data_IF_046022456581
#
_entry.id   IF_046022456581
#
_cell.length_a   1.000
_cell.length_b   1.000
_cell.length_c   1.000
_cell.angle_alpha   90.00
_cell.angle_beta   90.00
_cell.angle_gamma   90.00
#
_symmetry.space_group_name_H-M   'P 1'
#
loop_
_entity.id
_entity.type
_entity.pdbx_description
1 polymer ?
#
# COMPACT_ATOMS: atom_id res chain seq x y z
N UNK A 1 18.16 -31.70 -55.89
CA UNK A 1 17.08 -31.15 -55.02
C UNK A 1 17.19 -32.36 -54.07
N UNK A 2 17.58 -31.86 -52.54
CA UNK A 2 17.27 -32.88 -51.50
C UNK A 2 17.28 -31.92 -50.28
N UNK A 3 15.59 -32.03 -50.21
CA UNK A 3 14.40 -30.43 -49.47
C UNK A 3 15.27 -30.44 -47.86
N UNK A 4 15.53 -29.32 -47.19
CA UNK A 4 15.42 -28.94 -46.41
C UNK A 4 14.33 -29.73 -45.38
N UNK A 5 14.38 -30.52 -44.41
CA UNK A 5 13.22 -31.15 -43.52
C UNK A 5 13.97 -31.74 -42.09
N UNK A 6 14.52 -30.56 -41.40
CA UNK A 6 14.40 -30.73 -39.56
C UNK A 6 14.45 -29.22 -39.22
N UNK A 7 14.04 -28.88 -38.06
CA UNK A 7 13.52 -28.75 -37.07
C UNK A 7 13.01 -26.92 -37.15
N UNK A 8 11.88 -27.20 -37.26
CA UNK A 8 10.37 -26.69 -36.41
C UNK A 8 9.83 -27.40 -35.28
N UNK A 9 10.78 -27.83 -34.37
CA UNK A 9 10.41 -28.04 -33.03
C UNK A 9 9.92 -26.54 -32.27
N UNK A 10 8.60 -26.44 -32.43
CA UNK A 10 7.97 -25.83 -31.17
C UNK A 10 8.92 -25.02 -30.18
N UNK A 11 9.24 -23.71 -30.28
CA UNK A 11 8.86 -22.74 -29.44
C UNK A 11 7.59 -22.87 -28.72
N UNK A 12 7.13 -23.05 -28.34
CA UNK A 12 5.84 -22.58 -27.05
C UNK A 12 6.58 -21.64 -26.57
N UNK A 13 5.98 -20.66 -26.94
CA UNK A 13 6.60 -19.13 -26.01
C UNK A 13 5.41 -19.21 -24.60
N UNK A 14 6.74 -18.94 -23.93
CA UNK A 14 6.16 -18.42 -22.21
C UNK A 14 5.08 -17.88 -22.33
N UNK A 15 4.79 -16.92 -23.75
CA UNK A 15 3.66 -16.02 -23.67
C UNK A 15 2.12 -17.01 -23.81
N UNK A 16 2.14 -17.86 -24.26
CA UNK A 16 1.31 -18.80 -24.18
C UNK A 16 0.83 -19.76 -23.61
N UNK A 17 1.80 -19.23 -21.83
CA UNK A 17 1.48 -20.29 -20.69
C UNK A 17 1.10 -19.04 -19.80
N UNK A 18 1.57 -17.78 -20.04
CA UNK A 18 0.88 -16.68 -19.19
C UNK A 18 -0.48 -15.96 -20.25
N UNK A 19 -1.26 -16.65 -21.33
CA UNK A 19 -2.49 -16.40 -21.41
C UNK A 19 -3.24 -17.23 -21.02
N UNK A 20 -2.38 -18.65 -20.46
CA UNK A 20 -3.73 -19.79 -20.15
C UNK A 20 -3.79 -19.32 -19.02
N UNK A 21 -2.75 -18.57 -17.86
CA UNK A 21 -2.97 -18.92 -16.63
C UNK A 21 -4.20 -17.47 -16.53
N UNK A 22 -3.77 -16.59 -17.25
CA UNK A 22 -4.92 -15.42 -17.38
C UNK A 22 -6.17 -15.93 -17.60
N UNK A 23 -6.38 -16.90 -18.18
CA UNK A 23 -7.57 -17.31 -18.51
C UNK A 23 -8.05 -17.98 -17.83
N UNK A 24 -7.36 -18.65 -16.86
CA UNK A 24 -7.83 -20.04 -15.95
C UNK A 24 -8.50 -19.00 -14.47
N UNK A 25 -7.46 -17.87 -14.19
CA UNK A 25 -7.89 -16.80 -13.66
C UNK A 25 -9.05 -16.26 -13.46
N UNK A 26 -9.96 -16.07 -14.70
CA UNK A 26 -10.79 -15.14 -15.85
C UNK A 26 -11.87 -16.22 -15.45
N UNK A 27 -11.79 -17.69 -15.62
CA UNK A 27 -13.05 -18.77 -16.09
C UNK A 27 -13.28 -18.87 -14.46
N UNK A 28 -12.36 -18.78 -13.65
CA UNK A 28 -13.06 -18.74 -12.39
C UNK A 28 -14.23 -17.81 -11.78
N UNK A 29 -14.46 -16.87 -12.77
CA UNK A 29 -15.33 -15.49 -12.08
C UNK A 29 -16.30 -15.40 -13.32
N UNK A 30 -16.65 -16.40 -13.98
CA UNK A 30 -17.82 -16.10 -14.75
C UNK A 30 -19.11 -16.90 -14.48
N UNK A 31 -19.19 -17.90 -13.56
CA UNK A 31 -20.33 -18.51 -13.04
C UNK A 31 -21.37 -17.76 -11.96
N UNK A 32 -21.72 -16.32 -12.72
CA UNK A 32 -23.06 -15.67 -12.21
C UNK A 32 -24.40 -16.28 -12.33
N UNK A 33 -25.18 -17.06 -11.61
CA UNK A 33 -26.31 -17.00 -12.32
C UNK A 33 -27.17 -15.81 -12.04
N UNK A 34 -27.36 -15.76 -13.43
CA UNK A 34 -28.68 -14.52 -13.95
C UNK A 34 -29.24 -15.00 -13.61
N UNK A 35 -30.43 -14.68 -12.48
CA UNK A 35 -31.72 -13.88 -12.16
C UNK A 35 -32.08 -12.87 -11.62
N UNK A 36 -33.04 -12.29 -11.89
CA UNK A 36 -34.20 -11.96 -11.70
C UNK A 36 -34.64 -10.30 -10.61
N UNK A 37 -34.46 -9.40 -11.23
CA UNK A 37 -34.97 -8.65 -10.91
C UNK A 37 -35.85 -8.42 -9.63
N UNK A 38 -35.37 -7.58 -8.46
CA UNK A 38 -36.34 -7.77 -7.23
C UNK A 38 -35.24 -6.26 -6.33
N UNK A 39 -35.71 -5.47 -5.60
CA UNK A 39 -34.90 -4.81 -4.90
C UNK A 39 -34.16 -5.85 -3.82
N UNK A 40 -32.72 -5.39 -4.42
CA UNK A 40 -32.04 -5.18 -3.16
C UNK A 40 -31.02 -4.66 -3.12
N UNK A 41 -31.24 -4.36 -1.69
CA UNK A 41 -30.14 -3.51 -0.79
C UNK A 41 -28.54 -4.20 -1.41
N UNK A 42 -28.36 -2.87 -1.74
CA UNK A 42 -26.29 -3.71 -2.31
C UNK A 42 -25.73 -4.02 -0.57
N UNK A 43 -25.77 -5.24 -0.56
CA UNK A 43 -24.73 -6.17 0.63
C UNK A 43 -23.79 -5.61 0.17
N UNK A 44 -22.55 -4.52 0.91
CA UNK A 44 -21.23 -4.80 0.79
C UNK A 44 -21.10 -5.82 0.71
N UNK A 45 -20.31 -6.85 -0.69
CA UNK A 45 -19.39 -8.49 -0.86
C UNK A 45 -19.31 -8.14 0.63
N UNK A 46 -18.96 -9.49 1.49
CA UNK A 46 -18.55 -9.37 2.68
C UNK A 46 -17.30 -9.87 1.87
N UNK A 47 -15.93 -9.39 2.54
CA UNK A 47 -14.68 -9.95 2.54
C UNK A 47 -14.23 -11.13 2.57
N UNK A 48 -13.73 -11.93 1.55
CA UNK A 48 -13.75 -13.34 1.53
C UNK A 48 -12.57 -13.76 2.52
N UNK A 49 -12.45 -15.05 3.28
CA UNK A 49 -11.49 -15.34 4.44
C UNK A 49 -10.17 -15.72 3.89
N UNK A 50 -9.47 -15.04 4.02
CA UNK A 50 -7.49 -15.56 3.72
C UNK A 50 -7.44 -16.20 4.86
N UNK A 51 -6.78 -17.44 4.70
CA UNK A 51 -6.18 -18.60 5.73
C UNK A 51 -4.96 -18.18 5.94
N UNK A 52 -3.73 -18.07 6.77
CA UNK A 52 -2.57 -17.94 6.13
C UNK A 52 -2.02 -18.93 7.26
N UNK A 53 -1.22 -20.21 6.63
CA UNK A 53 -0.83 -21.38 7.23
C UNK A 53 0.42 -20.68 7.44
N UNK A 54 1.70 -21.53 8.31
CA UNK A 54 3.11 -21.41 8.85
C UNK A 54 3.26 -22.37 9.45
N UNK A 55 4.82 -22.66 9.17
CA UNK A 55 5.32 -23.92 9.16
C UNK A 55 6.56 -23.60 10.34
N UNK A 56 6.32 -23.19 11.65
CA UNK A 56 6.75 -22.68 12.61
C UNK A 56 8.01 -23.41 12.88
N UNK A 57 9.01 -22.42 12.62
CA UNK A 57 10.53 -22.69 13.34
C UNK A 57 10.67 -23.85 14.67
N UNK A 58 11.85 -24.28 15.04
CA UNK A 58 11.26 -25.16 16.16
C UNK A 58 11.50 -24.58 17.22
N UNK A 59 12.56 -22.98 16.95
CA UNK A 59 12.85 -22.25 18.19
C UNK A 59 12.11 -21.41 18.37
N UNK A 60 10.91 -21.16 17.71
CA UNK A 60 9.78 -20.00 18.28
C UNK A 60 8.99 -20.65 19.36
N UNK A 61 8.40 -19.95 20.10
CA UNK A 61 6.92 -19.83 20.52
C UNK A 61 5.96 -20.21 20.70
N UNK A 62 5.31 -19.11 20.26
CA UNK A 62 4.26 -18.79 20.05
C UNK A 62 4.03 -17.53 18.49
N UNK A 63 3.41 -18.13 17.32
CA UNK A 63 3.23 -17.11 16.20
C UNK A 63 2.31 -16.34 16.72
N UNK A 64 2.58 -15.00 16.11
CA UNK A 64 1.89 -13.87 16.31
C UNK A 64 1.53 -13.19 14.99
N UNK A 65 0.22 -12.65 14.88
CA UNK A 65 0.59 -11.93 13.83
C UNK A 65 0.07 -10.27 13.85
N UNK A 66 0.88 -9.63 13.25
CA UNK A 66 1.09 -8.17 13.47
C UNK A 66 0.96 -7.48 11.78
N UNK A 67 0.15 -6.28 11.74
CA UNK A 67 -0.53 -5.50 10.39
C UNK A 67 -0.27 -4.22 10.55
N UNK A 68 -0.16 -4.03 8.93
CA UNK A 68 -0.20 -2.32 9.14
C UNK A 68 -1.79 -1.92 8.03
N UNK A 69 -2.56 -1.01 8.38
CA UNK A 69 -3.27 -0.41 8.04
C UNK A 69 -4.85 -1.26 8.50
N UNK A 70 -4.55 -0.58 10.08
CA UNK A 70 -5.71 -1.11 11.06
C UNK A 70 -7.29 -0.67 10.65
N UNK A 71 -7.73 -0.41 9.46
CA UNK A 71 -9.26 0.80 9.51
C UNK A 71 -10.04 -0.99 8.76
N UNK A 72 -9.29 -1.81 8.00
CA UNK A 72 -9.60 -2.40 7.22
C UNK A 72 -9.66 -4.21 7.10
N UNK A 73 -8.92 -4.63 8.11
CA UNK A 73 -8.51 -5.77 8.55
C UNK A 73 -8.67 -6.52 9.55
N UNK A 74 -9.98 -7.21 9.57
CA UNK A 74 -10.60 -7.97 10.44
C UNK A 74 -9.48 -9.14 10.36
N UNK A 75 -9.54 -9.61 11.69
CA UNK A 75 -8.58 -10.68 12.20
C UNK A 75 -9.37 -11.80 12.89
N UNK A 76 -10.08 -12.90 12.50
CA UNK A 76 -11.02 -13.85 12.86
C UNK A 76 -10.54 -14.96 13.06
N UNK A 77 -9.59 -14.91 14.55
CA UNK A 77 -9.20 -16.17 14.79
C UNK A 77 -9.67 -17.27 16.04
N UNK A 78 -10.99 -17.14 15.70
CA UNK A 78 -11.62 -17.80 17.06
C UNK A 78 -11.15 -17.34 18.63
N UNK A 79 -11.44 -18.31 19.67
CA UNK A 79 -11.16 -17.93 21.12
C UNK A 79 -9.23 -17.70 21.44
N UNK A 80 -8.16 -17.52 20.27
CA UNK A 80 -6.89 -17.51 20.31
C UNK A 80 -6.81 -16.04 21.15
N UNK A 81 -5.84 -16.34 22.30
CA UNK A 81 -5.47 -15.43 23.61
C UNK A 81 -4.58 -14.86 22.64
N UNK A 82 -4.56 -13.23 23.38
CA UNK A 82 -3.65 -11.96 22.22
C UNK A 82 -2.02 -12.71 23.34
N UNK A 83 -0.80 -12.78 22.50
CA UNK A 83 0.26 -12.81 23.17
C UNK A 83 1.20 -11.72 23.14
N UNK A 84 1.80 -11.46 24.22
CA UNK A 84 2.66 -10.14 24.18
C UNK A 84 3.95 -10.46 22.96
N UNK A 85 4.26 -9.48 22.37
CA UNK A 85 5.17 -9.78 21.29
C UNK A 85 6.77 -8.81 21.55
N UNK A 86 6.07 -7.57 22.08
CA UNK A 86 6.94 -6.66 22.22
C UNK A 86 6.25 -5.82 23.54
N UNK A 87 7.19 -4.85 24.64
CA UNK A 87 7.02 -4.93 26.02
C UNK A 87 5.64 -4.26 25.66
N UNK A 88 4.35 -4.32 26.46
CA UNK A 88 2.81 -3.89 26.38
C UNK A 88 2.30 -3.94 25.31
N UNK A 89 2.59 -4.87 24.18
CA UNK A 89 2.29 -5.38 23.15
C UNK A 89 2.03 -6.08 22.88
N UNK A 90 0.54 -7.11 22.66
CA UNK A 90 0.30 -8.47 22.40
C UNK A 90 -0.65 -7.99 21.00
N UNK A 91 -0.51 -8.98 20.44
CA UNK A 91 -0.54 -9.93 19.30
C UNK A 91 -1.58 -10.61 19.00
N UNK A 92 -2.43 -11.10 18.44
CA UNK A 92 -3.47 -12.37 17.92
C UNK A 92 -2.34 -13.31 17.83
N UNK A 93 -2.78 -14.58 18.64
CA UNK A 93 -1.79 -15.44 18.17
C UNK A 93 -2.00 -16.30 16.92
N UNK A 94 -1.68 -17.33 16.66
CA UNK A 94 -1.80 -17.89 15.23
C UNK A 94 -2.22 -19.64 15.77
N UNK A 95 -3.72 -20.19 15.88
CA UNK A 95 -4.34 -21.21 16.31
C UNK A 95 -3.02 -22.21 15.52
N UNK A 96 -3.45 -23.27 16.33
CA UNK A 96 -2.28 -24.86 15.27
C UNK A 96 -3.25 -25.59 15.34
N UNK A 97 -3.31 -26.30 13.94
CA UNK A 97 -3.88 -26.70 13.20
C UNK A 97 -3.04 -28.28 13.38
N UNK A 98 -4.26 -29.16 14.54
CA UNK A 98 -3.65 -30.32 14.46
C UNK A 98 -3.48 -31.41 13.79
N UNK A 99 -3.91 -31.16 12.50
CA UNK A 99 -4.03 -32.14 11.09
C UNK A 99 -2.86 -32.31 10.75
N UNK A 100 -2.55 -30.41 10.47
CA UNK A 100 -0.92 -30.41 9.45
C UNK A 100 -0.10 -30.06 10.69
N UNK A 101 0.14 -29.76 11.59
CA UNK A 101 0.65 -29.00 12.49
C UNK A 101 1.46 -28.13 12.81
N UNK A 102 0.68 -26.74 11.59
CA UNK A 102 1.02 -25.97 10.90
C UNK A 102 0.11 -24.77 12.19
N UNK A 103 0.72 -23.25 12.46
CA UNK A 103 0.08 -22.76 12.75
C UNK A 103 -0.69 -21.59 11.72
N UNK A 104 -2.04 -21.52 11.55
CA UNK A 104 -2.56 -20.46 10.89
C UNK A 104 -3.98 -19.53 11.37
N UNK A 105 -3.68 -18.35 10.69
CA UNK A 105 -4.58 -17.05 11.30
C UNK A 105 -5.52 -16.75 10.09
N UNK A 106 -6.69 -16.46 10.33
CA UNK A 106 -7.68 -16.05 9.36
C UNK A 106 -7.72 -14.52 9.27
N UNK A 107 -7.87 -14.01 8.22
CA UNK A 107 -8.18 -12.69 7.84
C UNK A 107 -9.48 -12.01 7.05
N UNK A 108 -9.84 -11.39 6.90
CA UNK A 108 -11.12 -10.75 6.18
C UNK A 108 -10.45 -9.45 5.69
N UNK A 109 -9.96 -8.90 4.08
CA UNK A 109 -9.44 -8.16 4.04
C UNK A 109 -9.63 -8.18 2.25
N UNK A 110 -9.44 -6.75 1.96
CA UNK A 110 -8.89 -6.37 0.42
C UNK A 110 -8.09 -4.98 0.48
N UNK A 111 -7.40 -5.03 1.59
CA UNK A 111 -6.88 -3.71 1.64
C UNK A 111 -5.63 -3.86 2.62
N UNK A 112 -4.81 -4.99 2.09
CA UNK A 112 -3.73 -4.94 3.53
C UNK A 112 -2.50 -4.39 2.69
N UNK A 113 -1.25 -3.65 3.85
CA UNK A 113 -0.27 -2.89 2.76
C UNK A 113 0.72 -3.42 2.97
N UNK A 114 0.56 -4.49 4.45
CA UNK A 114 2.06 -5.56 4.89
C UNK A 114 1.43 -6.04 6.45
N UNK A 115 1.98 -7.29 6.73
CA UNK A 115 2.13 -7.99 8.04
C UNK A 115 3.36 -8.53 8.09
N UNK A 116 3.58 -8.79 9.57
CA UNK A 116 4.27 -9.45 9.62
C UNK A 116 3.91 -10.89 10.72
N UNK A 117 4.92 -12.33 11.09
CA UNK A 117 4.57 -12.93 11.78
C UNK A 117 5.63 -12.79 12.82
N UNK A 118 5.31 -13.02 14.18
CA UNK A 118 6.51 -12.84 15.32
C UNK A 118 6.56 -13.65 15.78
N UNK A 119 7.66 -13.99 16.79
CA UNK A 119 7.83 -15.05 17.40
C UNK A 119 7.43 -14.49 19.20
N UNK A 120 6.04 -14.41 19.44
CA UNK A 120 5.44 -13.95 20.44
C UNK A 120 5.86 -15.10 21.93
N UNK A 121 5.49 -14.34 23.04
CA UNK A 121 5.60 -15.39 24.35
C UNK A 121 7.16 -15.57 24.38
N UNK A 122 8.30 -14.82 24.05
CA UNK A 122 9.23 -14.92 24.40
C UNK A 122 9.79 -13.76 25.48
N UNK A 123 9.27 -12.85 26.26
CA UNK A 123 9.73 -12.14 27.10
C UNK A 123 11.25 -10.98 26.56
N UNK A 124 11.17 -10.86 25.13
CA UNK A 124 12.51 -10.17 24.87
C UNK A 124 11.26 -9.00 23.95
N UNK A 125 12.03 -8.10 24.22
CA UNK A 125 11.58 -6.78 23.58
C UNK A 125 12.10 -6.48 21.76
N UNK A 126 12.47 -7.00 21.38
CA UNK A 126 12.52 -7.58 19.68
C UNK A 126 12.58 -9.22 19.21
N UNK A 127 11.61 -9.24 19.18
CA UNK A 127 11.10 -11.47 19.11
C UNK A 127 11.74 -11.95 16.85
N UNK A 128 12.31 -12.65 17.21
CA UNK A 128 12.66 -13.10 15.88
C UNK A 128 10.97 -13.16 15.21
N UNK A 129 11.19 -12.29 13.76
CA UNK A 129 10.07 -12.18 13.00
C UNK A 129 10.27 -12.33 11.59
N UNK A 130 9.07 -12.66 10.62
CA UNK A 130 9.04 -12.46 9.25
C UNK A 130 8.18 -11.54 8.88
N UNK A 131 8.73 -10.28 8.25
CA UNK A 131 7.94 -9.54 7.66
C UNK A 131 7.56 -9.52 6.45
N UNK A 132 6.45 -8.86 5.66
CA UNK A 132 5.69 -9.35 3.79
C UNK A 132 5.53 -7.68 3.99
N UNK A 133 6.49 -7.15 2.89
CA UNK A 133 5.59 -5.54 2.65
C UNK A 133 5.98 -5.77 1.12
N UNK A 134 4.99 -5.18 0.30
CA UNK A 134 5.25 -4.95 -1.39
C UNK A 134 5.68 -6.56 -2.41
N UNK A 135 5.21 -7.47 -1.79
CA UNK A 135 5.69 -8.62 -2.36
C UNK A 135 4.59 -9.74 -2.93
N UNK A 136 4.51 -10.20 -3.42
CA UNK A 136 3.58 -11.03 -4.14
C UNK A 136 2.19 -11.39 -3.14
N UNK A 137 2.33 -12.03 -1.86
CA UNK A 137 1.73 -12.57 -1.08
C UNK A 137 0.32 -11.24 -0.44
N UNK A 138 1.35 -10.22 -0.53
CA UNK A 138 -0.26 -8.66 -0.36
C UNK A 138 -0.74 -8.50 -1.80
N UNK A 139 -0.35 -8.62 -2.63
CA UNK A 139 -0.88 -8.37 -3.98
C UNK A 139 -2.41 -10.01 -4.03
N UNK A 140 -1.65 -11.35 -3.42
CA UNK A 140 -2.76 -12.20 -3.95
C UNK A 140 -3.62 -12.66 -2.52
N UNK A 141 -3.31 -11.51 -1.42
CA UNK A 141 -4.27 -11.18 -0.29
C UNK A 141 -5.53 -10.21 -0.59
N UNK A 142 -4.73 -9.20 -0.97
CA UNK A 142 -5.55 -8.05 -1.83
C UNK A 142 -6.64 -8.41 -2.88
N UNK A 143 -6.40 -8.89 -3.63
CA UNK A 143 -7.01 -9.95 -5.01
C UNK A 143 -7.97 -10.69 -4.62
N UNK A 144 -8.09 -11.66 -3.37
CA UNK A 144 -8.96 -12.72 -3.11
C UNK A 144 -10.09 -12.44 -3.41
N UNK A 145 -10.92 -13.16 -4.03
CA UNK A 145 -12.56 -12.90 -4.41
C UNK A 145 -13.15 -13.99 -3.46
N UNK A 146 -12.46 -15.02 -3.17
CA UNK A 146 -13.24 -16.42 -2.35
C UNK A 146 -12.08 -16.98 -1.42
N UNK A 147 -13.03 -17.68 -0.39
CA UNK A 147 -11.98 -18.17 0.70
C UNK A 147 -10.47 -18.92 0.44
N UNK A 148 -9.86 -18.28 0.70
CA UNK A 148 -8.40 -18.92 -0.14
C UNK A 148 -7.22 -18.86 1.60
N UNK A 149 -6.65 -20.04 1.16
CA UNK A 149 -5.97 -20.43 2.17
C UNK A 149 -3.93 -19.95 1.33
N UNK A 150 -3.02 -19.98 1.88
CA UNK A 150 -1.62 -19.68 1.58
C UNK A 150 -0.66 -20.16 2.63
N UNK A 151 0.15 -20.72 2.17
CA UNK A 151 0.98 -21.58 3.07
C UNK A 151 2.51 -21.17 3.12
N UNK A 152 3.03 -20.57 4.22
CA UNK A 152 4.58 -20.23 4.67
C UNK A 152 5.62 -20.93 5.12
N UNK A 153 6.10 -22.03 4.09
CA UNK A 153 6.10 -23.38 4.85
C UNK A 153 7.98 -23.21 4.30
N UNK A 154 8.61 -24.51 5.20
CA UNK A 154 9.85 -24.65 4.93
C UNK A 154 10.68 -25.37 3.74
N UNK A 155 11.46 -24.73 3.00
CA UNK A 155 12.44 -25.30 1.83
C UNK A 155 13.96 -24.96 1.88
N UNK A 156 14.60 -25.83 1.29
CA UNK A 156 16.01 -26.19 0.96
C UNK A 156 16.62 -24.22 1.40
N UNK A 157 16.06 -23.31 1.27
CA UNK A 157 16.60 -22.10 0.72
C UNK A 157 15.97 -21.37 1.87
N UNK A 158 15.43 -21.33 2.82
CA UNK A 158 14.15 -20.83 3.82
C UNK A 158 13.08 -21.31 4.29
N UNK A 159 12.08 -20.30 3.55
CA UNK A 159 10.81 -20.40 3.78
C UNK A 159 9.89 -19.55 2.42
N UNK A 160 9.28 -20.18 1.48
CA UNK A 160 8.32 -19.53 0.72
C UNK A 160 7.28 -19.68 0.84
N UNK A 161 6.20 -18.88 0.06
CA UNK A 161 4.46 -19.02 0.30
C UNK A 161 4.36 -19.71 -1.19
N UNK A 162 3.21 -21.51 -0.93
CA UNK A 162 2.57 -21.86 -1.57
C UNK A 162 1.41 -21.65 -1.35
N UNK A 163 0.46 -22.17 -2.83
CA UNK A 163 -0.77 -21.97 -2.59
C UNK A 163 -1.53 -23.41 -2.22
N UNK A 164 -0.63 -24.73 -1.95
CA UNK A 164 -0.93 -25.55 -1.55
C UNK A 164 -0.10 -26.22 0.26
N UNK A 165 -0.86 -27.17 0.56
CA UNK A 165 0.44 -27.59 1.99
C UNK A 165 1.68 -28.68 0.93
N UNK A 166 1.07 -29.52 0.31
CA UNK A 166 1.74 -30.43 -0.38
C UNK A 166 3.05 -30.24 -0.98
N UNK A 167 3.24 -28.32 -1.52
CA UNK A 167 4.62 -27.70 -1.85
C UNK A 167 4.42 -28.10 -3.38
N UNK A 168 3.20 -28.21 -4.16
CA UNK A 168 3.29 -28.64 -5.32
C UNK A 168 3.39 -27.28 -6.36
N UNK A 169 2.90 -26.24 -5.82
CA UNK A 169 2.36 -24.85 -6.70
C UNK A 169 2.93 -23.63 -5.55
N UNK A 170 4.24 -23.13 -5.96
CA UNK A 170 4.87 -22.09 -5.07
C UNK A 170 3.94 -20.93 -5.36
N UNK A 171 3.62 -20.07 -4.49
CA UNK A 171 3.53 -18.41 -5.15
C UNK A 171 4.25 -18.06 -6.02
N UNK A 172 4.33 -17.46 -6.97
CA UNK A 172 4.70 -17.25 -7.86
C UNK A 172 5.80 -15.89 -7.11
N UNK A 173 6.82 -15.50 -7.06
CA UNK A 173 7.55 -14.54 -6.72
C UNK A 173 6.53 -13.14 -7.43
N UNK A 174 6.88 -11.79 -6.65
CA UNK A 174 6.18 -10.81 -7.71
C UNK A 174 7.51 -10.26 -8.34
N UNK A 175 7.04 -10.27 -9.64
CA UNK A 175 7.56 -10.11 -11.01
C UNK A 175 8.27 -8.48 -10.74
N UNK A 176 9.35 -8.50 -10.66
CA UNK A 176 9.88 -7.08 -10.57
C UNK A 176 9.60 -6.40 -11.55
N UNK A 177 8.93 -5.38 -11.13
CA UNK A 177 8.14 -3.93 -12.28
C UNK A 177 8.74 -3.91 -13.11
N UNK A 178 8.99 -3.67 -14.87
CA UNK A 178 9.89 -3.29 -15.73
C UNK A 178 10.67 -1.84 -14.84
N UNK A 179 11.63 -1.20 -14.96
CA UNK A 179 12.18 -0.03 -14.50
C UNK A 179 11.93 0.59 -15.27
N UNK A 180 10.90 2.12 -14.69
CA UNK A 180 10.48 3.12 -16.08
C UNK A 180 11.29 4.34 -15.32
N UNK A 181 11.35 5.44 -16.02
CA UNK A 181 11.86 6.60 -15.48
C UNK A 181 10.60 7.61 -15.10
N UNK A 182 11.09 8.48 -14.35
CA UNK A 182 10.46 9.35 -13.49
C UNK A 182 11.39 10.63 -13.69
N UNK A 183 11.19 11.67 -14.25
CA UNK A 183 11.78 12.61 -14.31
C UNK A 183 11.14 13.77 -13.67
N UNK A 184 11.88 14.43 -12.46
CA UNK A 184 11.34 15.25 -11.49
C UNK A 184 11.85 16.89 -12.27
N UNK A 185 10.65 17.13 -11.96
CA UNK A 185 10.93 18.84 -12.20
C UNK A 185 10.81 19.68 -11.22
N UNK A 186 11.83 20.87 -10.99
CA UNK A 186 11.86 21.40 -9.57
C UNK A 186 12.11 22.55 -9.85
N UNK A 187 11.01 23.34 -9.23
CA UNK A 187 10.80 24.92 -9.33
C UNK A 187 11.95 25.23 -7.83
N UNK A 188 13.08 25.47 -8.05
CA UNK A 188 13.83 25.72 -6.52
C UNK A 188 13.15 27.22 -5.71
N UNK A 189 12.98 27.33 -4.54
CA UNK A 189 12.97 28.33 -3.95
C UNK A 189 14.13 29.77 -4.45
N UNK A 190 13.27 30.65 -3.80
CA UNK A 190 14.09 32.32 -4.74
C UNK A 190 15.68 31.93 -3.58
N UNK A 191 15.59 32.00 -2.49
CA UNK A 191 16.69 32.10 -1.52
C UNK A 191 17.50 30.47 -1.37
N UNK A 192 17.04 29.62 -2.88
CA UNK A 192 18.03 28.63 -3.05
C UNK A 192 19.20 29.01 -4.05
N UNK A 193 19.97 28.17 -4.02
CA UNK A 193 21.10 28.51 -4.84
C UNK A 193 21.93 27.15 -5.88
N UNK A 194 22.14 26.21 -5.21
CA UNK A 194 22.81 25.15 -5.37
C UNK A 194 21.78 24.13 -4.76
N UNK A 195 20.65 23.74 -5.20
CA UNK A 195 19.91 22.45 -5.40
C UNK A 195 20.57 21.16 -5.21
N UNK A 196 20.34 20.11 -4.39
CA UNK A 196 21.17 18.65 -4.51
C UNK A 196 19.79 17.60 -4.04
N UNK A 197 20.09 16.81 -4.91
CA UNK A 197 18.87 15.30 -3.92
C UNK A 197 20.16 14.07 -3.34
N UNK A 198 18.69 14.38 -2.10
CA UNK A 198 19.24 12.19 -1.86
C UNK A 198 18.40 11.80 -1.71
N UNK A 199 18.85 10.23 -1.91
CA UNK A 199 17.70 9.20 -2.05
C UNK A 199 18.18 8.12 -1.64
N UNK A 200 17.10 7.56 -0.89
CA UNK A 200 17.20 6.28 0.05
C UNK A 200 16.78 5.60 -0.31
N UNK A 201 16.89 4.08 0.30
CA UNK A 201 16.69 2.87 -0.22
C UNK A 201 15.61 2.40 -1.15
N UNK A 202 15.49 1.37 -1.83
CA UNK A 202 14.87 1.28 -3.33
C UNK A 202 16.10 0.62 -4.35
N UNK A 203 15.13 0.84 -5.48
CA UNK A 203 16.27 0.90 -6.68
C UNK A 203 16.33 1.85 -7.54
N UNK A 204 15.73 2.93 -7.60
CA UNK A 204 16.11 4.36 -8.16
C UNK A 204 17.60 4.56 -8.52
N UNK A 205 18.12 4.06 -9.80
CA UNK A 205 19.03 4.75 -10.01
C UNK A 205 19.15 6.54 -10.32
N UNK A 206 19.87 7.66 -10.28
CA UNK A 206 19.85 8.81 -10.21
C UNK A 206 20.49 8.73 -11.59
N UNK A 207 20.23 9.42 -12.10
CA UNK A 207 21.04 10.40 -13.22
C UNK A 207 20.74 11.86 -13.42
N UNK A 208 21.77 12.55 -13.01
CA UNK A 208 21.85 14.09 -12.64
C UNK A 208 22.39 14.43 -14.31
N UNK A 209 22.38 14.40 -15.42
CA UNK A 209 22.69 14.60 -16.84
C UNK A 209 24.04 15.69 -16.60
N UNK A 210 25.13 15.07 -16.16
CA UNK A 210 26.51 15.16 -15.50
C UNK A 210 26.58 16.24 -15.17
N UNK A 211 25.55 17.21 -14.42
CA UNK A 211 25.45 18.39 -13.87
C UNK A 211 26.92 18.42 -12.27
N UNK A 212 27.39 17.10 -12.04
CA UNK A 212 28.24 16.87 -11.10
C UNK A 212 27.19 17.20 -9.28
N UNK A 213 28.76 16.78 -8.85
CA UNK A 213 27.95 16.92 -7.22
C UNK A 213 28.42 18.14 -6.60
N UNK A 214 27.88 18.22 -5.37
CA UNK A 214 27.95 19.69 -4.54
C UNK A 214 28.29 18.80 -3.03
N UNK A 215 29.19 19.65 -2.29
CA UNK A 215 29.30 19.47 -0.87
C UNK A 215 28.37 20.38 0.28
N UNK A 216 27.24 19.27 0.69
CA UNK A 216 26.38 19.97 1.71
C UNK A 216 27.43 20.42 3.12
N UNK A 217 27.52 21.53 3.20
CA UNK A 217 28.44 22.13 4.22
C UNK A 217 27.80 21.51 5.45
N UNK A 218 26.54 21.93 5.95
CA UNK A 218 25.28 21.52 7.31
C UNK A 218 25.50 20.45 7.66
N UNK A 219 26.11 19.42 6.63
CA UNK A 219 26.02 17.55 6.80
C UNK A 219 27.73 17.22 6.89
N UNK A 220 28.10 18.00 7.11
CA UNK A 220 30.21 17.39 7.30
C UNK A 220 30.52 17.70 6.19
N UNK A 221 30.03 18.56 5.00
CA UNK A 221 30.27 18.51 3.59
C UNK A 221 30.55 17.20 2.89
N UNK A 222 29.14 16.53 3.55
CA UNK A 222 28.23 15.16 2.32
C UNK A 222 28.55 15.66 0.78
N UNK A 223 29.31 15.12 -0.21
CA UNK A 223 28.79 15.04 -1.17
C UNK A 223 27.53 14.86 -1.92
N UNK A 224 26.40 15.20 -3.07
CA UNK A 224 25.84 15.05 -2.96
C UNK A 224 25.32 15.09 -4.48
N UNK A 225 24.06 14.13 -5.19
CA UNK A 225 23.72 15.21 -6.88
C UNK A 225 23.17 16.11 -7.04
N UNK A 226 24.14 16.96 -7.72
CA UNK A 226 23.40 18.41 -8.32
C UNK A 226 22.02 18.31 -9.22
N UNK A 227 20.82 18.70 -8.88
CA UNK A 227 19.98 18.82 -9.82
C UNK A 227 20.36 19.23 -11.37
N UNK A 228 20.40 18.89 -12.44
CA UNK A 228 20.59 19.37 -13.45
C UNK A 228 19.82 20.76 -13.89
N UNK A 229 19.82 21.50 -14.91
CA UNK A 229 18.98 22.80 -15.53
C UNK A 229 18.57 22.33 -16.65
N UNK A 230 16.96 22.39 -16.43
CA UNK A 230 16.61 22.35 -17.93
C UNK A 230 16.49 24.02 -18.46
N UNK A 231 17.53 24.46 -19.02
CA UNK A 231 17.44 25.76 -20.06
C UNK A 231 15.84 26.38 -20.57
N UNK A 232 15.74 25.15 -21.12
CA UNK A 232 14.38 25.92 -22.11
C UNK A 232 13.33 26.57 -20.94
N UNK A 233 13.36 25.50 -19.86
CA UNK A 233 12.17 25.71 -18.60
C UNK A 233 12.69 26.68 -17.14
N UNK A 234 13.94 26.93 -17.81
CA UNK A 234 14.57 27.40 -15.99
C UNK A 234 14.07 26.68 -14.98
N UNK A 235 14.47 25.49 -15.29
CA UNK A 235 13.76 24.64 -14.04
C UNK A 235 15.09 23.82 -13.86
N UNK A 236 14.89 22.77 -12.84
CA UNK A 236 16.20 22.14 -11.95
C UNK A 236 15.03 20.98 -12.50
N UNK A 237 16.33 19.61 -12.83
CA UNK A 237 15.51 18.18 -13.16
C UNK A 237 16.54 16.98 -13.03
N UNK A 238 15.99 15.76 -12.44
CA UNK A 238 17.00 14.75 -12.31
C UNK A 238 16.16 13.98 -12.87
N UNK A 239 16.87 12.74 -13.29
CA UNK A 239 16.12 11.55 -14.24
C UNK A 239 16.03 10.21 -12.65
N UNK A 240 15.33 9.57 -12.38
CA UNK A 240 15.37 8.52 -11.57
C UNK A 240 15.12 7.69 -12.38
N UNK A 241 15.93 6.24 -12.72
CA UNK A 241 15.45 4.75 -13.26
C UNK A 241 15.16 3.61 -12.53
N UNK A 242 14.09 3.29 -12.31
CA UNK A 242 13.87 2.33 -11.01
C UNK A 242 12.42 1.83 -11.33
N UNK A 243 11.97 1.23 -10.03
CA UNK A 243 10.81 0.72 -9.59
C UNK A 243 10.34 1.28 -8.02
N UNK A 244 11.34 1.61 -7.06
CA UNK A 244 10.79 1.72 -5.98
C UNK A 244 11.84 2.82 -5.07
N UNK A 245 11.79 3.45 -4.35
CA UNK A 245 12.27 4.42 -3.53
C UNK A 245 11.59 4.39 -1.78
N UNK A 246 12.63 4.34 -0.60
CA UNK A 246 12.17 4.62 0.67
C UNK A 246 12.19 5.76 0.95
N UNK A 247 12.67 6.83 0.51
CA UNK A 247 12.50 8.34 0.35
C UNK A 247 13.56 8.79 0.07
N UNK A 248 13.55 10.50 -0.19
CA UNK A 248 14.17 11.68 -0.82
C UNK A 248 14.25 12.86 -0.08
N UNK A 249 15.12 13.90 -0.29
CA UNK A 249 15.54 14.88 0.15
C UNK A 249 15.75 15.87 -0.74
N UNK A 250 15.58 17.16 -1.15
CA UNK A 250 15.54 18.20 -1.87
C UNK A 250 16.43 18.83 -1.01
N UNK A 251 17.60 19.84 -1.27
CA UNK A 251 18.36 20.11 -0.65
C UNK A 251 19.11 21.62 -0.98
N UNK A 252 19.44 22.63 -0.57
CA UNK A 252 20.20 23.78 -0.76
C UNK A 252 21.77 23.42 -0.06
N UNK A 253 22.62 23.37 -1.34
CA UNK A 253 23.98 22.65 -0.74
C UNK A 253 24.54 24.03 0.18
N UNK A 254 24.43 25.09 -0.14
CA UNK A 254 25.16 26.11 0.35
C UNK A 254 24.50 26.14 1.62
N UNK A 255 23.53 25.97 1.75
CA UNK A 255 22.35 26.66 3.59
C UNK A 255 21.88 25.71 4.54
N UNK A 256 22.02 24.61 3.93
CA UNK A 256 21.50 22.86 3.70
C UNK A 256 20.08 23.09 4.32
N UNK A 257 18.91 23.91 3.88
CA UNK A 257 18.06 24.22 3.56
C UNK A 257 17.70 22.93 2.68
N UNK A 258 15.71 22.11 3.65
CA UNK A 258 15.99 20.98 2.74
C UNK A 258 14.25 20.65 2.95
N UNK A 259 13.87 19.76 2.24
CA UNK A 259 12.67 19.07 1.76
C UNK A 259 12.61 17.79 1.66
N UNK A 260 12.13 16.85 2.93
CA UNK A 260 12.19 15.71 2.92
C UNK A 260 10.81 15.16 3.11
N UNK A 261 11.39 14.13 1.97
CA UNK A 261 9.87 12.98 1.77
C UNK A 261 10.45 11.24 2.32
N UNK A 262 9.58 11.05 3.42
CA UNK A 262 9.85 9.61 4.21
C UNK A 262 9.30 8.75 3.06
N UNK A 263 9.38 7.57 3.40
CA UNK A 263 8.27 6.21 2.97
C UNK A 263 6.64 5.99 3.40
N UNK A 264 6.64 7.20 3.99
CA UNK A 264 5.51 7.09 4.40
C UNK A 264 4.54 7.86 4.17
N UNK A 265 5.12 8.53 3.38
CA UNK A 265 4.69 10.21 3.59
C UNK A 265 3.86 9.67 1.54
N UNK A 266 2.87 10.53 1.55
CA UNK A 266 1.76 10.30 -0.03
C UNK A 266 3.19 10.74 -1.56
N UNK A 267 3.45 11.20 -1.03
CA UNK A 267 4.30 11.63 -2.04
C UNK A 267 5.75 10.28 -2.43
N UNK A 268 5.61 9.86 -1.45
CA UNK A 268 7.03 8.72 -2.15
C UNK A 268 5.72 6.90 -2.52
N UNK A 269 4.67 7.29 -1.74
CA UNK A 269 3.48 6.28 -2.38
C UNK A 269 3.27 6.62 -3.88
N UNK A 270 2.62 7.65 -3.97
CA UNK A 270 2.39 8.19 -5.48
C UNK A 270 3.80 8.00 -6.59
N UNK A 271 4.95 8.48 -5.86
CA UNK A 271 6.23 8.49 -6.88
C UNK A 271 6.26 6.47 -7.29
N UNK A 272 5.89 5.50 -5.99
CA UNK A 272 5.94 4.38 -6.88
C UNK A 272 4.85 3.42 -7.26
N UNK A 273 4.04 4.48 -7.10
CA UNK A 273 3.21 3.92 -7.83
C UNK A 273 2.90 3.98 -9.83
N UNK A 274 4.00 4.94 -9.72
CA UNK A 274 4.48 4.85 -11.63
C UNK A 274 4.89 3.82 -11.84
N UNK A 275 4.24 3.45 -12.49
CA UNK A 275 4.43 2.40 -13.76
C UNK A 275 5.30 2.58 -14.96
N UNK A 276 5.20 3.76 -15.89
CA UNK A 276 5.49 3.64 -16.66
C UNK A 276 6.68 5.37 -16.84
N UNK A 277 6.99 5.57 -18.30
CA UNK A 277 8.00 6.70 -18.63
C UNK A 277 7.14 7.67 -18.32
N UNK A 278 7.32 8.80 -16.92
CA UNK A 278 6.75 9.89 -16.33
C UNK A 278 7.44 11.04 -16.28
N UNK A 279 7.11 12.29 -15.98
CA UNK A 279 7.50 13.36 -15.85
C UNK A 279 6.56 14.20 -14.41
N UNK A 280 7.12 14.22 -13.57
CA UNK A 280 6.22 15.01 -12.56
C UNK A 280 6.68 16.13 -12.26
N UNK A 281 6.53 17.47 -11.63
CA UNK A 281 6.40 18.35 -11.70
C UNK A 281 6.44 18.89 -10.04
N UNK A 282 7.48 18.98 -8.91
CA UNK A 282 7.51 20.08 -7.90
C UNK A 282 7.57 21.46 -7.55
N UNK A 283 6.03 22.19 -7.78
CA UNK A 283 6.14 23.16 -8.60
C UNK A 283 5.46 24.21 -7.51
N UNK A 284 6.09 25.70 -7.24
CA UNK A 284 5.01 26.57 -6.61
C UNK A 284 3.69 26.54 -6.58
N UNK A 285 3.10 26.88 -5.64
CA UNK A 285 1.38 26.99 -5.59
C UNK A 285 0.69 28.12 -5.46
N UNK A 286 1.47 28.69 -5.61
CA UNK A 286 0.90 30.49 -5.78
C UNK A 286 0.36 30.87 -4.47
N UNK A 287 0.43 30.22 -3.05
CA UNK A 287 -0.18 30.69 -1.89
C UNK A 287 1.38 30.88 -1.15
N UNK A 288 2.55 30.38 -1.73
CA UNK A 288 3.78 31.04 -0.67
C UNK A 288 3.74 29.42 -0.40
N UNK A 289 3.74 28.37 -0.86
CA UNK A 289 4.07 26.84 -0.69
C UNK A 289 4.55 26.16 -2.08
N UNK A 290 4.71 24.71 -1.93
CA UNK A 290 5.55 24.06 -2.73
C UNK A 290 4.61 22.75 -2.77
N UNK A 291 3.61 22.55 -4.57
CA UNK A 291 2.85 21.08 -4.48
C UNK A 291 4.10 20.27 -5.62
N UNK A 292 3.54 18.92 -5.61
CA UNK A 292 3.64 17.80 -6.62
C UNK A 292 2.82 18.01 -7.59
N UNK A 293 2.72 18.04 -8.59
CA UNK A 293 1.81 18.13 -10.16
C UNK A 293 2.37 17.36 -11.12
N UNK A 294 1.31 16.14 -11.85
CA UNK A 294 1.75 15.61 -13.10
C UNK A 294 2.04 16.49 -14.01
N UNK A 295 1.44 17.56 -14.28
CA UNK A 295 1.66 18.98 -15.76
C UNK A 295 2.28 20.19 -14.95
N UNK A 296 2.79 20.15 -16.08
CA UNK A 296 3.89 21.70 -15.77
C UNK A 296 2.67 22.87 -15.79
N UNK A 297 1.73 23.07 -16.00
CA UNK A 297 0.20 24.26 -16.21
C UNK A 297 -0.66 23.82 -15.04
N UNK A 298 0.02 22.77 -13.51
CA UNK A 298 -0.83 22.77 -12.73
C UNK A 298 -2.14 22.47 -12.93
N UNK A 299 -2.52 21.91 -14.19
CA UNK A 299 -4.06 21.25 -13.96
C UNK A 299 -4.33 20.47 -12.96
N UNK A 300 -3.31 19.20 -12.78
CA UNK A 300 -3.43 18.23 -11.54
C UNK A 300 -2.77 18.12 -10.52
N UNK A 301 -3.07 17.97 -9.30
CA UNK A 301 -2.22 17.65 -8.69
C UNK A 301 -1.97 16.04 -8.58
N UNK A 302 -0.65 15.91 -8.36
CA UNK A 302 -0.07 14.41 -7.77
C UNK A 302 -0.71 13.35 -7.05
N UNK A 303 -0.56 14.34 -5.81
CA UNK A 303 -1.64 14.09 -4.71
C UNK A 303 -2.66 15.08 -4.37
N UNK A 304 -3.84 14.60 -3.70
CA UNK A 304 -4.33 15.07 -2.55
C UNK A 304 -4.26 15.43 -1.47
N UNK A 305 -4.10 17.41 -1.69
CA UNK A 305 -3.72 18.26 -0.14
C UNK A 305 -4.96 18.90 -0.22
N UNK A 306 -5.41 18.39 0.81
CA UNK A 306 -6.14 18.48 2.49
C UNK A 306 -5.91 19.82 2.77
N UNK A 307 -6.27 20.98 2.92
CA UNK A 307 -6.08 22.31 3.23
C UNK A 307 -6.30 22.35 4.68
N UNK A 308 -5.30 22.81 5.45
CA UNK A 308 -5.45 23.05 6.99
C UNK A 308 -6.60 23.96 7.26
N UNK A 309 -7.87 23.43 7.39
CA UNK A 309 -8.81 24.36 8.36
C UNK A 309 -9.80 23.76 7.18
N UNK A 310 -9.68 22.87 6.04
CA UNK A 310 -11.25 22.14 5.15
C UNK A 310 -11.73 21.57 5.91
N UNK A 311 -13.21 22.31 6.65
CA UNK A 311 -14.41 21.64 7.05
C UNK A 311 -15.18 21.44 5.86
N UNK A 312 -16.04 20.33 5.78
CA UNK A 312 -16.60 19.66 4.64
C UNK A 312 -17.88 21.22 4.68
N UNK A 313 -18.69 21.47 4.02
CA UNK A 313 -20.01 22.66 4.08
C UNK A 313 -21.30 21.45 4.62
N UNK A 314 -20.79 20.48 4.51
CA UNK A 314 -22.05 19.63 4.46
C UNK A 314 -22.48 19.10 6.09
N UNK A 315 -21.29 19.63 7.29
CA UNK A 315 -21.90 19.21 8.52
C UNK A 315 -21.79 20.48 9.40
N UNK A 316 -21.97 21.67 9.37
CA UNK A 316 -22.16 22.94 9.97
C UNK A 316 -23.54 23.38 9.99
N UNK A 317 -24.22 23.40 10.64
CA UNK A 317 -25.67 24.54 10.58
C UNK A 317 -26.91 24.08 9.62
N UNK A 318 -27.06 23.06 8.86
CA UNK A 318 -28.35 22.86 8.07
C UNK A 318 -28.45 21.93 8.68
N UNK A 319 -30.49 22.01 9.20
CA UNK A 319 -31.20 21.09 9.82
C UNK A 319 -31.49 20.66 8.37
N UNK A 320 -31.07 19.32 8.54
CA UNK A 320 -31.83 18.25 7.29
C UNK A 320 -33.17 18.01 7.87
N UNK A 321 -34.08 18.27 7.45
CA UNK A 321 -35.39 17.83 7.26
C UNK A 321 -35.59 16.75 6.50
N UNK A 322 -35.22 15.60 7.65
CA UNK A 322 -36.00 14.02 6.36
C UNK A 322 -37.44 14.83 6.37
N UNK A 323 -37.79 14.97 5.18
CA UNK A 323 -39.38 13.88 4.43
C UNK A 323 -39.69 12.71 4.84
N UNK A 324 -39.77 12.35 6.37
CA UNK A 324 -40.69 10.90 6.53
C UNK A 324 -42.44 10.73 6.19
N UNK A 325 -42.41 10.13 4.85
CA UNK A 325 -43.97 9.96 4.54
C UNK A 325 -44.93 9.93 5.63
N UNK A 326 -45.68 10.55 5.61
CA UNK A 326 -46.87 10.31 6.73
C UNK A 326 -47.60 9.35 5.98
N UNK A 327 -46.91 8.07 6.51
CA UNK A 327 -48.25 7.32 6.58
C UNK A 327 -47.18 5.55 6.62
N UNK A 328 -46.54 5.36 8.16
CA UNK A 328 -47.22 4.13 8.84
C UNK A 328 -46.52 4.19 10.28
N UNK A 329 -47.30 4.54 11.25
CA UNK A 329 -47.20 5.24 12.25
C UNK A 329 -47.53 4.13 12.51
N UNK A 330 -45.94 2.76 13.08
CA UNK A 330 -46.09 1.82 14.39
C UNK A 330 -44.72 1.97 15.03
N UNK A 331 -44.70 2.81 15.78
CA UNK A 331 -43.65 2.31 17.15
C UNK A 331 -42.24 2.62 16.54
N UNK A 332 -41.54 2.96 17.06
CA UNK A 332 -40.39 3.14 17.39
C UNK A 332 -39.77 4.57 17.74
N UNK A 333 -39.81 4.71 19.21
CA UNK A 333 -39.45 5.60 20.03
C UNK A 333 -37.39 5.73 19.98
N UNK A 334 -36.52 6.28 19.51
CA UNK A 334 -35.75 6.62 19.24
C UNK A 334 -35.23 7.64 21.15
N UNK A 335 -35.10 7.21 21.79
CA UNK A 335 -34.62 8.20 23.01
C UNK A 335 -32.87 8.72 23.26
N UNK A 336 -32.65 9.70 22.73
CA UNK A 336 -31.69 9.75 22.90
C UNK A 336 -31.38 10.37 24.48
N UNK A 337 -30.71 9.62 25.38
CA UNK A 337 -29.83 9.60 26.73
C UNK A 337 -29.29 11.07 27.03
N UNK A 338 -29.88 11.97 27.60
CA UNK A 338 -29.50 13.07 28.86
C UNK A 338 -28.13 13.28 28.48
N UNK A 339 -27.81 14.77 28.35
CA UNK A 339 -26.07 14.94 28.94
C UNK A 339 -26.31 17.03 28.70
N UNK A 340 -26.45 17.35 29.71
CA UNK A 340 -26.68 18.33 30.19
C UNK A 340 -27.50 20.15 29.73
N UNK A 341 -28.31 20.18 30.51
CA UNK A 341 -28.81 21.65 30.96
C UNK A 341 -29.57 22.70 30.11
N UNK A 342 -31.09 22.22 30.68
CA UNK A 342 -31.91 23.65 31.02
C UNK A 342 -32.40 24.60 29.40
N UNK A 343 -33.16 24.30 29.09
CA UNK A 343 -34.49 25.25 29.98
C UNK A 343 -35.62 24.45 29.43
N UNK A 344 -36.90 24.70 30.28
CA UNK A 344 -38.35 24.60 30.47
C UNK A 344 -39.01 24.41 28.99
N UNK A 345 -40.47 23.63 29.61
CA UNK A 345 -41.57 23.88 28.82
C UNK A 345 -42.34 24.83 28.84
N UNK A 346 -43.36 24.90 27.55
CA UNK A 346 -44.65 25.58 27.60
C UNK A 346 -45.37 25.99 26.58
N UNK A 347 -46.06 25.65 26.13
CA UNK A 347 -47.62 25.11 26.14
C UNK A 347 -48.65 25.09 24.84
N UNK A 348 -48.88 24.42 24.10
CA UNK A 348 -49.98 24.01 23.31
C UNK A 348 -51.16 25.47 23.53
N UNK A 349 -51.83 26.24 22.26
CA UNK A 349 -52.54 25.90 22.13
C UNK A 349 -53.47 24.89 21.03
#
# INVERSE_FOLDING_TARGET
MRKLTKSFQKRQSIASRVLCFLLVLAMVVTMVPALGGGNSTVQAAENPTVRLYFEKPDDWNIPAFNYWNESDVEVDNGDAEKVEVWTSQSKPAMLKDESTGYYYIDIRTNSISGFQIVNGGTGVGNPAEKKFENCAIIDAINSATSDTSFYLLKNDNGMSWYLDKDKNQVLPEKEKAAAHKVIIYFEKPENWKTPVINLWGGDFVLDNQGAGDASIAAWGNQDKPKLAVSEAENIYTVTLTGTTISGFQLVDADTGAETQFDGQSEEVKAINAITTDTSIYYLRDGKGGMKWYKDADKSETLIEYKEAGYVSPEVNGREVTFRVPVKKNRGCSICYGSGRNEWLETGFI
#
